data_IF_501574845042
#
_entry.id   IF_501574845042
#
_cell.length_a   1.000
_cell.length_b   1.000
_cell.length_c   1.000
_cell.angle_alpha   90.00
_cell.angle_beta   90.00
_cell.angle_gamma   90.00
#
_symmetry.space_group_name_H-M   'P 1'
#
loop_
_entity.id
_entity.type
_entity.pdbx_description
1 polymer ?
#
# COMPACT_ATOMS: atom_id res chain seq x y z
N UNK A 1 -7.79 21.76 -9.92
CA UNK A 1 -7.88 20.61 -11.15
C UNK A 1 -8.68 20.57 -12.00
N UNK A 2 -8.40 20.90 -13.55
CA UNK A 2 -9.13 20.90 -14.29
C UNK A 2 -9.60 19.42 -14.90
N UNK A 3 -10.22 18.63 -14.53
CA UNK A 3 -10.42 17.24 -15.42
C UNK A 3 -10.24 17.55 -17.16
N UNK A 4 -10.02 16.41 -17.31
CA UNK A 4 -9.94 16.45 -19.33
C UNK A 4 -10.42 14.92 -19.28
N UNK A 5 -11.30 14.96 -20.77
CA UNK A 5 -11.46 13.71 -21.67
C UNK A 5 -9.98 13.35 -22.18
N UNK A 6 -9.76 11.55 -21.41
CA UNK A 6 -8.57 10.77 -22.21
C UNK A 6 -9.43 10.28 -23.15
N UNK A 7 -8.84 10.40 -24.35
CA UNK A 7 -8.59 9.36 -25.62
C UNK A 7 -7.38 7.89 -25.60
N UNK A 8 -7.45 6.77 -25.08
CA UNK A 8 -7.22 5.66 -25.32
C UNK A 8 -7.28 5.03 -26.75
N UNK A 9 -5.86 4.83 -27.49
CA UNK A 9 -5.42 4.05 -28.18
C UNK A 9 -4.84 2.66 -28.20
N UNK A 10 -5.17 1.59 -29.07
CA UNK A 10 -4.05 0.74 -29.02
C UNK A 10 -3.35 0.81 -30.44
N UNK A 11 -2.03 0.37 -29.72
CA UNK A 11 -1.36 -0.13 -31.03
C UNK A 11 -1.42 -1.38 -31.52
N UNK A 12 -0.67 -1.25 -32.78
CA UNK A 12 -0.87 -3.06 -33.77
C UNK A 12 -0.48 -4.33 -32.69
N UNK A 13 0.67 -3.93 -31.60
CA UNK A 13 0.86 -5.15 -30.80
C UNK A 13 0.01 -5.11 -29.91
N UNK A 14 -1.45 -4.84 -29.71
CA UNK A 14 -2.25 -4.66 -28.51
C UNK A 14 -1.98 -3.60 -27.42
N UNK A 15 -0.73 -2.96 -27.27
CA UNK A 15 -0.34 -2.41 -25.82
C UNK A 15 -1.59 -1.17 -26.28
N UNK A 16 -1.90 -0.16 -24.99
CA UNK A 16 -2.73 0.83 -25.03
C UNK A 16 -2.22 2.12 -24.82
N UNK A 17 -2.27 3.10 -25.02
CA UNK A 17 -1.45 4.49 -24.93
C UNK A 17 -2.58 5.42 -25.45
N UNK A 18 -1.98 6.59 -24.10
CA UNK A 18 -2.99 7.73 -24.24
C UNK A 18 -2.30 9.21 -25.64
N UNK A 19 -3.43 9.22 -26.21
CA UNK A 19 -3.27 10.30 -27.41
C UNK A 19 -3.22 11.55 -26.97
N UNK A 20 -3.67 12.05 -25.90
CA UNK A 20 -4.27 13.34 -25.71
C UNK A 20 -3.04 13.93 -24.52
N UNK A 21 -2.06 13.55 -24.39
CA UNK A 21 -0.79 13.59 -23.42
C UNK A 21 -1.12 14.88 -22.84
N UNK A 22 -0.95 15.85 -23.45
CA UNK A 22 -0.35 17.27 -23.09
C UNK A 22 -1.28 17.95 -22.31
N UNK A 23 -2.20 17.35 -21.48
CA UNK A 23 -3.15 18.24 -20.34
C UNK A 23 -2.27 17.14 -19.06
N UNK A 24 -2.01 15.75 -19.25
CA UNK A 24 -1.46 14.89 -18.24
C UNK A 24 0.26 16.02 -17.97
N UNK A 25 0.75 16.31 -19.05
CA UNK A 25 2.34 16.60 -18.30
C UNK A 25 2.13 18.11 -17.64
N UNK A 26 0.93 18.80 -17.85
CA UNK A 26 0.85 20.18 -17.47
C UNK A 26 0.02 19.28 -15.77
N UNK A 27 -0.26 18.74 -15.41
CA UNK A 27 -1.17 18.24 -14.03
C UNK A 27 0.37 17.26 -13.59
N UNK A 28 0.91 16.47 -14.16
CA UNK A 28 2.34 15.85 -13.32
C UNK A 28 2.92 16.78 -12.67
N UNK A 29 3.40 17.73 -13.68
CA UNK A 29 4.04 19.20 -12.83
C UNK A 29 3.44 19.76 -11.65
N UNK A 30 2.03 20.04 -11.78
CA UNK A 30 1.37 20.75 -10.76
C UNK A 30 1.37 19.81 -9.49
N UNK A 31 1.43 18.55 -9.67
CA UNK A 31 1.14 17.69 -8.89
C UNK A 31 2.86 17.42 -7.70
N UNK A 32 3.79 17.39 -8.69
CA UNK A 32 5.08 17.30 -8.49
C UNK A 32 5.47 17.98 -7.68
N UNK A 33 5.24 19.83 -8.08
CA UNK A 33 5.68 20.61 -7.69
C UNK A 33 4.73 21.26 -5.92
N UNK A 34 3.80 20.86 -5.72
CA UNK A 34 3.35 20.62 -4.16
C UNK A 34 4.01 19.56 -3.39
N UNK A 35 4.52 18.38 -4.12
CA UNK A 35 6.02 17.50 -3.18
C UNK A 35 6.98 18.34 -2.63
N UNK A 36 7.35 19.20 -4.06
CA UNK A 36 9.12 19.38 -3.76
C UNK A 36 8.99 20.95 -3.24
N UNK A 37 8.00 21.53 -3.01
CA UNK A 37 7.25 23.10 -2.41
C UNK A 37 7.11 22.62 -0.59
N UNK A 38 7.10 21.94 -0.40
CA UNK A 38 6.49 21.24 1.06
C UNK A 38 8.23 22.16 2.01
N UNK A 39 7.91 22.28 2.98
CA UNK A 39 8.70 23.04 3.90
C UNK A 39 8.92 22.41 5.15
N UNK A 40 8.42 21.42 5.94
CA UNK A 40 8.26 20.72 6.53
C UNK A 40 7.92 19.24 6.57
N UNK A 41 7.67 18.03 7.11
CA UNK A 41 6.87 17.20 7.60
C UNK A 41 5.60 17.39 7.29
N UNK A 42 4.75 18.25 7.43
CA UNK A 42 3.45 18.26 8.21
C UNK A 42 2.88 18.99 6.99
N UNK A 43 3.53 19.71 6.47
CA UNK A 43 3.42 20.47 4.61
C UNK A 43 3.45 19.49 3.44
N UNK A 44 4.27 18.25 3.90
CA UNK A 44 4.66 17.03 3.23
C UNK A 44 3.46 16.19 3.11
N UNK A 45 3.18 15.66 4.35
CA UNK A 45 2.56 14.98 4.56
C UNK A 45 0.85 15.44 3.65
N UNK A 46 0.57 16.93 4.33
CA UNK A 46 -0.62 17.35 3.75
C UNK A 46 -0.59 17.36 2.30
N UNK A 47 0.57 17.83 1.61
CA UNK A 47 0.36 17.47 0.30
C UNK A 47 0.28 16.19 -0.32
N UNK A 48 1.10 15.01 0.54
CA UNK A 48 1.23 13.70 -0.49
C UNK A 48 -0.77 13.64 -0.13
N UNK A 49 -1.44 13.71 0.92
CA UNK A 49 -2.53 13.67 0.57
C UNK A 49 -3.56 14.43 -0.06
N UNK A 50 -3.31 15.53 -0.02
CA UNK A 50 -3.54 16.29 -1.48
C UNK A 50 -3.44 15.58 -2.84
N UNK A 51 -2.45 15.24 -3.40
CA UNK A 51 -1.73 14.27 -4.54
C UNK A 51 -3.15 13.21 -4.74
N UNK A 52 -3.46 12.73 -3.89
CA UNK A 52 -3.97 11.33 -3.39
C UNK A 52 -5.59 11.49 -4.01
N UNK A 53 -6.21 12.85 -3.30
CA UNK A 53 -7.38 12.95 -3.56
C UNK A 53 -7.40 13.39 -5.02
N UNK A 54 -6.82 13.87 -5.17
CA UNK A 54 -6.39 14.44 -6.89
C UNK A 54 -6.38 13.40 -7.57
N UNK A 55 -5.55 12.01 -7.27
CA UNK A 55 -5.86 11.12 -8.13
C UNK A 55 -7.08 10.16 -7.89
N UNK A 56 -7.97 10.34 -7.29
CA UNK A 56 -9.14 9.46 -6.72
C UNK A 56 -10.70 10.67 -7.64
N UNK A 57 -10.19 11.66 -7.57
CA UNK A 57 -11.04 12.42 -8.33
C UNK A 57 -10.97 12.10 -9.81
N UNK A 58 -9.53 12.26 -10.55
CA UNK A 58 -8.94 12.31 -11.84
C UNK A 58 -9.50 10.43 -11.90
N UNK A 59 -9.48 9.50 -11.38
CA UNK A 59 -9.75 7.91 -12.07
C UNK A 59 -11.28 8.16 -11.95
N UNK A 60 -11.95 8.39 -11.17
CA UNK A 60 -13.31 8.44 -10.57
C UNK A 60 -14.25 9.12 -12.40
N UNK A 61 -13.44 10.70 -12.48
CA UNK A 61 -13.83 10.97 -13.51
C UNK A 61 -13.61 10.10 -15.24
N UNK A 62 -12.71 9.99 -15.20
CA UNK A 62 -12.06 8.81 -16.22
C UNK A 62 -12.56 7.40 -16.44
N UNK A 63 -13.01 6.87 -15.38
CA UNK A 63 -14.18 5.66 -15.19
C UNK A 63 -14.81 5.59 -15.89
N UNK A 64 -15.62 6.77 -15.86
CA UNK A 64 -16.99 7.03 -16.67
C UNK A 64 -16.84 8.18 -17.98
N UNK A 65 -15.89 8.45 -18.17
CA UNK A 65 -15.55 9.95 -19.25
C UNK A 65 -14.61 9.28 -20.50
N UNK A 66 -13.46 8.41 -19.94
CA UNK A 66 -12.63 8.39 -20.85
C UNK A 66 -12.85 7.59 -21.85
N UNK A 67 -12.66 7.82 -23.07
CA UNK A 67 -12.70 6.72 -24.56
C UNK A 67 -11.44 5.66 -24.43
N UNK A 68 -12.03 4.19 -24.59
CA UNK A 68 -11.09 2.94 -24.57
C UNK A 68 -11.29 2.62 -25.72
N UNK A 69 -10.52 2.26 -26.17
CA UNK A 69 -10.33 1.23 -27.18
C UNK A 69 -10.93 -0.28 -27.18
N UNK A 70 -12.14 -0.76 -28.14
CA UNK A 70 -12.52 -1.71 -27.70
C UNK A 70 -11.63 -3.21 -27.79
N UNK A 71 -12.21 -3.56 -26.45
CA UNK A 71 -11.43 -4.31 -25.89
C UNK A 71 -11.37 -6.12 -26.86
N UNK A 72 -10.33 -6.65 -27.65
CA UNK A 72 -10.42 -7.58 -27.84
C UNK A 72 -10.48 -9.45 -27.32
N UNK A 73 -11.28 -9.96 -27.04
CA UNK A 73 -11.52 -11.13 -26.66
C UNK A 73 -13.37 -11.75 -26.19
N UNK A 74 -13.16 -12.90 -25.15
CA UNK A 74 -14.74 -13.41 -25.25
C UNK A 74 -14.96 -12.38 -23.94
N UNK A 75 -16.30 -12.07 -23.91
CA UNK A 75 -16.86 -11.48 -22.83
C UNK A 75 -18.24 -12.55 -22.15
N UNK A 76 -18.63 -12.98 -21.11
CA UNK A 76 -19.86 -13.45 -20.70
C UNK A 76 -21.00 -12.67 -20.83
N UNK A 77 -20.54 -11.10 -20.41
CA UNK A 77 -21.37 -10.21 -20.85
C UNK A 77 -20.37 -8.89 -20.55
N UNK A 78 -21.58 -7.62 -20.67
CA UNK A 78 -21.69 -6.34 -20.98
C UNK A 78 -21.07 -5.66 -19.64
N UNK A 79 -21.23 -6.08 -18.56
CA UNK A 79 -20.82 -5.71 -16.83
C UNK A 79 -19.57 -6.51 -17.19
N UNK A 80 -19.06 -7.48 -17.16
CA UNK A 80 -17.80 -8.01 -17.18
C UNK A 80 -16.51 -7.23 -18.31
N UNK A 81 -17.71 -7.00 -19.37
CA UNK A 81 -16.60 -6.03 -20.28
C UNK A 81 -16.14 -4.61 -20.16
N UNK A 82 -17.03 -4.14 -19.19
CA UNK A 82 -17.15 -2.86 -18.49
C UNK A 82 -16.00 -3.01 -17.43
N UNK A 83 -16.22 -3.52 -16.75
CA UNK A 83 -15.11 -4.08 -15.15
C UNK A 83 -13.91 -4.02 -15.74
N UNK A 84 -13.91 -4.71 -17.13
CA UNK A 84 -12.50 -4.99 -17.69
C UNK A 84 -11.95 -3.60 -18.27
N UNK A 85 -12.39 -2.75 -18.60
CA UNK A 85 -12.49 -1.44 -19.29
C UNK A 85 -11.84 -0.50 -18.19
N UNK A 86 -12.73 -0.69 -16.72
CA UNK A 86 -12.52 0.49 -16.02
C UNK A 86 -11.16 0.24 -15.07
N UNK A 87 -10.68 -1.24 -15.25
CA UNK A 87 -9.62 -1.66 -14.46
C UNK A 87 -8.29 -1.45 -15.18
N UNK A 88 -8.73 -1.51 -16.80
CA UNK A 88 -7.51 -0.90 -17.56
C UNK A 88 -7.02 0.34 -17.59
N UNK A 89 -8.62 1.55 -17.54
CA UNK A 89 -8.03 2.81 -17.24
C UNK A 89 -7.58 2.99 -15.66
N UNK A 90 -7.45 2.42 -14.66
CA UNK A 90 -7.28 3.02 -13.48
C UNK A 90 -5.61 2.09 -13.39
N UNK A 91 -5.26 0.91 -14.19
CA UNK A 91 -4.18 0.50 -14.65
C UNK A 91 -3.05 1.97 -15.18
N UNK A 92 -3.50 2.68 -15.84
CA UNK A 92 -3.04 3.62 -16.94
C UNK A 92 -3.00 4.65 -16.09
N UNK A 93 -3.60 5.25 -15.45
CA UNK A 93 -4.02 6.29 -14.71
C UNK A 93 -2.73 5.83 -13.32
N UNK A 94 -3.03 5.01 -12.70
CA UNK A 94 -1.72 4.87 -11.69
C UNK A 94 -0.73 4.95 -11.95
N UNK A 95 -0.45 4.73 -13.09
CA UNK A 95 0.95 4.89 -13.80
C UNK A 95 1.69 5.80 -14.53
N UNK A 96 0.56 7.17 -14.95
CA UNK A 96 0.66 7.99 -15.52
C UNK A 96 0.73 8.60 -14.59
N UNK A 97 0.11 8.99 -13.78
CA UNK A 97 -0.23 10.20 -12.68
C UNK A 97 0.94 10.19 -11.23
N UNK A 98 0.67 8.93 -10.91
CA UNK A 98 0.55 8.61 -9.62
C UNK A 98 2.27 8.22 -9.26
N UNK A 99 2.54 7.24 -10.12
CA UNK A 99 3.86 6.47 -11.06
C UNK A 99 4.63 7.85 -11.31
N UNK A 100 4.41 8.72 -12.46
CA UNK A 100 5.27 9.92 -12.81
C UNK A 100 5.38 10.95 -11.58
N UNK A 101 4.61 10.72 -10.88
CA UNK A 101 4.79 11.57 -9.77
C UNK A 101 5.90 11.58 -8.84
N UNK A 102 5.45 10.60 -8.46
CA UNK A 102 6.48 9.90 -7.44
C UNK A 102 7.90 9.15 -7.76
N UNK A 103 7.75 8.49 -8.96
CA UNK A 103 9.12 8.77 -9.76
C UNK A 103 10.02 9.90 -9.68
N UNK A 104 9.04 11.17 -10.33
CA UNK A 104 10.25 12.81 -9.93
C UNK A 104 10.64 12.82 -8.86
N UNK A 105 9.73 12.90 -8.06
CA UNK A 105 9.78 12.65 -6.78
C UNK A 105 11.32 12.35 -6.01
N UNK A 106 10.73 11.06 -6.46
CA UNK A 106 11.95 10.09 -5.54
C UNK A 106 13.48 10.76 -6.32
N UNK A 107 13.57 10.52 -7.68
CA UNK A 107 14.46 11.39 -8.31
C UNK A 107 15.43 12.85 -7.95
N UNK A 108 14.51 13.71 -7.24
CA UNK A 108 14.94 14.63 -7.11
C UNK A 108 15.59 14.52 -5.13
N UNK A 109 14.87 13.88 -4.58
CA UNK A 109 15.22 13.26 -2.74
C UNK A 109 16.66 12.95 -3.31
N UNK A 110 16.85 11.50 -4.42
CA UNK A 110 18.16 11.20 -4.71
C UNK A 110 19.12 11.81 -4.97
N UNK A 111 18.90 12.73 -6.21
CA UNK A 111 19.84 13.54 -6.71
C UNK A 111 20.14 14.55 -5.53
N UNK A 112 19.55 14.93 -4.76
CA UNK A 112 20.03 16.17 -3.19
C UNK A 112 20.68 15.48 -2.26
N UNK A 113 20.43 14.22 -1.86
CA UNK A 113 20.93 13.64 -1.09
C UNK A 113 22.09 12.26 -1.00
N UNK A 114 22.16 12.03 -2.62
CA UNK A 114 22.56 10.84 -3.25
C UNK A 114 22.17 9.58 -2.67
N UNK A 115 20.83 9.41 -1.60
CA UNK A 115 20.04 8.17 -1.13
C UNK A 115 18.71 8.42 -0.82
N UNK A 116 18.24 7.35 -1.03
CA UNK A 116 16.73 7.18 -0.53
C UNK A 116 16.31 7.22 0.59
N UNK A 117 14.88 7.10 1.46
CA UNK A 117 14.77 6.45 2.90
C UNK A 117 14.98 5.36 2.94
N UNK A 118 16.11 5.26 4.47
CA UNK A 118 16.24 3.87 4.96
C UNK A 118 14.99 3.68 5.74
N UNK A 119 14.58 2.33 5.77
CA UNK A 119 13.72 1.68 6.63
C UNK A 119 14.35 0.69 7.47
N UNK A 120 13.95 0.07 8.92
CA UNK A 120 14.38 -1.07 9.90
C UNK A 120 13.37 -1.50 9.97
N UNK A 121 13.30 -2.87 9.24
CA UNK A 121 11.85 -3.79 9.30
C UNK A 121 12.53 -5.02 10.33
N UNK A 122 12.24 -4.64 11.97
CA UNK A 122 13.08 -5.92 12.74
C UNK A 122 11.62 -7.04 12.89
N UNK A 123 12.30 -7.90 11.69
CA UNK A 123 11.73 -9.49 12.21
C UNK A 123 12.77 -10.88 12.34
N UNK A 124 12.65 -11.26 13.10
CA UNK A 124 14.23 -12.46 12.99
C UNK A 124 14.27 -13.62 12.67
N UNK A 125 13.04 -13.65 11.65
CA UNK A 125 13.60 -14.99 10.98
C UNK A 125 14.21 -14.72 9.61
N UNK A 126 13.81 -13.35 8.72
CA UNK A 126 14.15 -13.27 7.55
C UNK A 126 14.53 -12.00 7.36
N UNK A 127 15.65 -11.40 6.90
CA UNK A 127 16.51 -10.24 7.37
C UNK A 127 16.14 -9.22 5.83
N UNK A 128 15.00 -9.35 6.56
CA UNK A 128 13.73 -8.15 5.53
C UNK A 128 14.83 -6.50 5.00
N UNK A 129 15.60 -6.65 6.29
CA UNK A 129 16.34 -5.01 5.55
C UNK A 129 17.61 -5.60 4.40
N UNK A 130 18.45 -6.50 4.34
CA UNK A 130 19.14 -7.17 3.21
C UNK A 130 17.81 -7.25 1.99
N UNK A 131 16.29 -7.78 2.11
CA UNK A 131 15.84 -7.65 0.84
C UNK A 131 15.40 -6.21 0.55
N UNK A 132 14.77 -5.50 1.43
CA UNK A 132 14.53 -4.15 1.44
C UNK A 132 15.96 -3.32 0.31
N UNK A 133 16.76 -3.66 1.04
CA UNK A 133 18.46 -2.81 0.39
C UNK A 133 18.42 -3.38 -1.15
N UNK A 134 18.57 -5.00 -1.35
CA UNK A 134 18.14 -5.36 -2.79
C UNK A 134 17.25 -4.67 -3.87
N UNK A 135 16.10 -4.43 -3.22
CA UNK A 135 14.82 -3.64 -3.77
C UNK A 135 15.50 -2.50 -4.00
N UNK A 136 16.43 -1.71 -3.35
CA UNK A 136 16.60 -0.39 -3.48
C UNK A 136 17.58 0.00 -4.46
N UNK A 137 18.36 -1.06 -4.43
CA UNK A 137 19.80 -0.85 -5.50
C UNK A 137 19.08 -1.37 -6.67
N UNK A 138 18.26 -2.12 -7.06
CA UNK A 138 17.36 -2.00 -8.12
C UNK A 138 16.68 -0.80 -8.92
N UNK A 139 15.76 -0.66 -7.98
CA UNK A 139 14.95 0.58 -8.28
C UNK A 139 15.75 2.09 -8.50
N UNK A 140 17.18 2.68 -7.51
CA UNK A 140 18.07 3.17 -8.00
C UNK A 140 18.57 3.33 -8.89
N UNK A 141 18.67 2.18 -9.80
CA UNK A 141 19.50 1.83 -10.48
C UNK A 141 18.69 2.09 -12.27
N UNK A 142 17.36 1.53 -11.95
CA UNK A 142 16.38 1.85 -12.94
C UNK A 142 16.01 3.24 -12.63
N UNK A 143 16.00 3.75 -11.95
CA UNK A 143 15.72 5.18 -11.95
C UNK A 143 16.87 6.00 -12.16
N UNK A 144 18.25 6.11 -12.44
CA UNK A 144 19.43 6.52 -12.85
C UNK A 144 19.48 6.61 -14.25
N UNK A 145 19.75 5.10 -14.57
CA UNK A 145 19.58 4.63 -15.88
C UNK A 145 18.50 5.55 -17.14
N UNK A 146 17.47 5.62 -16.57
CA UNK A 146 16.34 5.80 -17.26
C UNK A 146 15.52 4.70 -17.48
N UNK A 147 15.99 3.41 -16.51
CA UNK A 147 15.00 2.16 -17.33
C UNK A 147 13.54 1.55 -17.45
N UNK A 148 13.32 1.14 -17.86
CA UNK A 148 11.92 1.49 -17.68
C UNK A 148 11.00 0.19 -16.35
N UNK A 149 12.36 -0.69 -15.99
CA UNK A 149 11.55 -1.58 -15.24
C UNK A 149 12.86 -1.86 -13.80
N UNK A 150 12.01 -2.14 -12.80
CA UNK A 150 13.07 -2.05 -11.48
C UNK A 150 12.17 -3.66 -11.18
N UNK A 151 12.88 -5.15 -11.66
CA UNK A 151 12.63 -6.30 -11.52
C UNK A 151 12.36 -6.62 -9.89
N UNK A 152 13.69 -6.63 -9.78
CA UNK A 152 13.51 -7.06 -8.16
C UNK A 152 12.99 -5.93 -7.09
N UNK A 153 12.76 -4.95 -7.38
CA UNK A 153 11.76 -4.23 -6.52
C UNK A 153 10.34 -4.89 -7.11
N UNK A 154 10.13 -4.87 -8.27
CA UNK A 154 8.29 -5.16 -8.00
C UNK A 154 8.14 -6.67 -7.63
N UNK A 155 9.08 -7.43 -7.76
CA UNK A 155 8.60 -8.79 -6.80
C UNK A 155 8.98 -8.59 -5.50
N UNK A 156 9.47 -8.01 -4.78
CA UNK A 156 9.92 -8.25 -3.78
C UNK A 156 8.50 -6.94 -2.72
N UNK A 157 8.58 -5.98 -3.33
CA UNK A 157 7.62 -4.89 -2.37
C UNK A 157 6.20 -5.08 -2.19
N UNK A 158 5.57 -5.97 -2.55
CA UNK A 158 4.42 -6.30 -2.44
C UNK A 158 4.30 -7.43 -0.79
N UNK A 159 5.42 -7.92 -0.75
CA UNK A 159 5.58 -8.51 0.63
C UNK A 159 5.89 -7.41 1.83
N UNK A 160 6.82 -7.29 1.46
CA UNK A 160 7.41 -5.93 2.54
C UNK A 160 6.23 -5.01 2.66
N UNK A 161 5.31 -4.57 1.82
CA UNK A 161 4.31 -3.26 1.92
C UNK A 161 3.44 -4.51 3.04
N UNK A 162 3.17 -6.16 2.73
CA UNK A 162 2.08 -6.59 3.44
C UNK A 162 2.48 -7.11 5.14
N UNK A 163 4.17 -6.93 5.13
CA UNK A 163 4.14 -7.22 7.00
C UNK A 163 4.28 -5.90 7.30
N UNK A 164 5.25 -5.19 6.66
CA UNK A 164 4.88 -3.62 7.28
C UNK A 164 3.36 -2.57 7.80
N UNK A 165 2.62 -3.19 7.00
CA UNK A 165 0.99 -3.29 7.13
C UNK A 165 0.48 -3.99 8.72
N UNK A 166 1.07 -5.00 8.45
CA UNK A 166 0.71 -6.14 9.46
C UNK A 166 1.04 -6.17 10.76
N UNK A 167 2.56 -4.99 11.03
CA UNK A 167 3.04 -5.01 12.13
C UNK A 167 2.93 -3.52 12.83
N UNK A 168 2.37 -2.84 11.79
CA UNK A 168 2.02 -1.58 11.90
C UNK A 168 0.83 -1.36 12.58
N UNK A 169 -0.16 -2.27 12.01
CA UNK A 169 -1.48 -2.09 12.63
C UNK A 169 -1.58 -2.75 13.82
N UNK A 170 -1.05 -4.53 13.84
CA UNK A 170 -0.69 -5.01 15.08
C UNK A 170 -0.55 -4.35 16.43
N UNK A 171 0.86 -3.58 16.46
CA UNK A 171 1.08 -2.71 17.18
C UNK A 171 0.26 -1.45 17.72
N UNK A 172 -0.65 -0.62 16.57
CA UNK A 172 -1.47 -0.07 17.03
C UNK A 172 -2.74 -0.15 17.35
N UNK A 173 -3.09 -1.18 17.63
CA UNK A 173 -3.80 -2.20 18.26
C UNK A 173 -3.56 -2.29 19.39
N UNK A 174 -2.45 -3.02 19.58
CA UNK A 174 -2.04 -3.61 20.76
C UNK A 174 -1.68 -2.33 22.32
N UNK A 175 -1.14 -1.61 21.46
CA UNK A 175 -1.02 0.07 22.27
C UNK A 175 -2.19 0.98 22.74
N UNK A 176 -2.48 0.79 21.93
CA UNK A 176 -4.40 1.50 22.22
C UNK A 176 -4.82 0.40 23.06
N UNK A 177 -5.25 -0.68 23.16
CA UNK A 177 -5.58 -1.75 24.28
C UNK A 177 -5.03 -1.77 25.26
N UNK A 178 -3.66 -1.43 25.53
CA UNK A 178 -2.51 -1.46 26.65
C UNK A 178 -2.98 -0.25 27.15
N UNK A 179 -3.18 1.08 26.93
CA UNK A 179 -3.29 2.35 27.55
C UNK A 179 -4.80 2.31 27.79
N UNK A 180 -5.66 1.60 27.69
CA UNK A 180 -6.88 1.51 28.15
C UNK A 180 -7.43 0.24 29.02
N UNK A 181 -5.92 -0.27 29.44
CA UNK A 181 -6.25 -1.64 30.44
C UNK A 181 -6.26 -0.60 31.79
N UNK A 182 -7.11 -0.80 32.89
CA UNK A 182 -7.11 -0.44 34.12
C UNK A 182 -7.17 -1.66 35.23
N UNK A 183 -7.26 -1.79 36.40
CA UNK A 183 -7.34 -2.91 37.45
C UNK A 183 -7.08 -4.11 36.95
N UNK A 184 -5.28 -4.57 36.61
CA UNK A 184 -4.77 -5.61 36.19
C UNK A 184 -4.28 -5.94 37.38
N UNK A 185 -4.39 -7.48 37.69
CA UNK A 185 -3.40 -8.39 38.78
C UNK A 185 -1.94 -8.32 37.75
N UNK A 186 -1.15 -8.83 39.01
CA UNK A 186 -0.05 -9.43 38.64
C UNK A 186 0.31 -10.06 37.83
N UNK A 187 -0.71 -11.17 37.06
CA UNK A 187 -0.59 -12.12 36.51
C UNK A 187 -0.91 -11.27 35.04
N UNK A 188 -2.06 -10.27 35.14
CA UNK A 188 -1.98 -9.48 33.86
C UNK A 188 -1.25 -8.98 33.34
N UNK A 189 -0.60 -7.99 34.59
CA UNK A 189 0.77 -7.20 34.16
C UNK A 189 1.87 -7.98 33.49
N UNK A 190 2.07 -9.33 33.43
CA UNK A 190 3.04 -9.97 32.78
C UNK A 190 2.90 -10.46 32.02
N UNK A 191 1.32 -10.42 31.19
CA UNK A 191 1.16 -10.53 30.04
C UNK A 191 1.57 -9.49 28.75
N UNK A 192 1.36 -8.15 29.73
CA UNK A 192 1.72 -6.86 28.97
C UNK A 192 2.77 -6.12 29.06
N UNK A 193 3.74 -6.54 30.40
CA UNK A 193 4.58 -5.91 30.58
C UNK A 193 5.72 -6.12 29.44
N UNK A 194 6.04 -7.28 28.47
CA UNK A 194 7.36 -6.91 27.90
C UNK A 194 6.59 -6.71 26.57
N UNK A 195 5.68 -5.76 25.91
CA UNK A 195 5.06 -4.83 25.43
C UNK A 195 5.64 -3.33 25.38
N UNK A 196 5.40 -2.96 26.79
CA UNK A 196 5.82 -1.98 27.67
C UNK A 196 7.48 -1.30 27.43
N UNK A 197 8.56 -2.24 27.23
CA UNK A 197 10.04 -2.39 27.57
C UNK A 197 10.55 -2.62 26.03
N UNK A 198 10.26 -1.61 25.16
CA UNK A 198 10.28 -2.27 23.70
C UNK A 198 11.59 -2.41 22.97
N UNK A 199 12.09 -2.96 23.98
CA UNK A 199 13.73 -3.62 23.56
C UNK A 199 13.66 -5.08 23.34
N UNK A 200 13.28 -5.26 21.79
CA UNK A 200 13.40 -6.42 21.11
C UNK A 200 12.76 -7.67 22.38
N UNK A 201 11.62 -7.55 22.60
CA UNK A 201 10.31 -9.19 22.60
C UNK A 201 10.82 -10.32 21.73
N UNK A 202 12.06 -11.02 21.80
CA UNK A 202 11.69 -12.19 21.32
C UNK A 202 11.06 -13.43 21.13
N UNK A 203 10.22 -13.36 20.42
CA UNK A 203 8.88 -14.59 20.71
C UNK A 203 9.45 -15.80 20.10
N UNK A 204 9.56 -17.06 21.14
CA UNK A 204 10.28 -18.35 20.64
C UNK A 204 8.93 -19.11 19.63
N UNK A 205 7.74 -18.28 20.14
CA UNK A 205 6.75 -19.59 19.46
C UNK A 205 5.76 -18.89 18.31
N UNK A 206 4.80 -19.11 17.60
CA UNK A 206 4.09 -18.43 16.83
C UNK A 206 3.50 -17.19 17.45
N UNK A 207 3.34 -16.45 16.49
CA UNK A 207 2.90 -15.03 16.91
C UNK A 207 1.89 -15.23 17.45
N UNK A 208 0.73 -16.28 16.63
CA UNK A 208 -0.71 -16.82 17.40
C UNK A 208 -0.14 -17.11 18.98
N UNK A 209 0.47 -17.81 19.24
CA UNK A 209 0.82 -18.02 20.53
C UNK A 209 0.76 -17.52 21.52
N UNK A 210 2.11 -16.23 21.00
CA UNK A 210 2.63 -15.15 21.75
C UNK A 210 1.25 -14.32 22.17
N UNK A 211 0.49 -14.09 21.35
CA UNK A 211 -0.25 -12.90 21.42
C UNK A 211 -1.58 -12.94 21.89
N UNK A 212 -2.07 -14.73 21.53
CA UNK A 212 -2.80 -14.85 22.12
C UNK A 212 -3.96 -14.88 23.35
N UNK A 213 -2.71 -14.69 24.36
CA UNK A 213 -2.92 -14.28 25.69
C UNK A 213 -3.33 -12.98 26.01
N UNK A 214 -2.32 -11.98 25.21
CA UNK A 214 -2.79 -10.84 25.26
C UNK A 214 -4.29 -10.51 24.45
N UNK A 215 -4.70 -10.97 23.56
CA UNK A 215 -6.08 -10.81 22.62
C UNK A 215 -6.87 -11.35 23.96
N UNK A 216 -7.52 -12.41 24.63
CA UNK A 216 -8.39 -12.69 25.44
C UNK A 216 -8.37 -11.62 26.60
N UNK A 217 -7.12 -11.57 26.86
CA UNK A 217 -7.42 -10.19 28.62
C UNK A 217 -7.99 -9.22 27.77
N UNK A 218 -7.38 -8.87 26.41
CA UNK A 218 -8.09 -7.59 25.93
C UNK A 218 -9.43 -7.56 25.72
N UNK A 219 -9.90 -8.92 25.74
CA UNK A 219 -11.52 -9.24 25.50
C UNK A 219 -12.53 -9.68 26.32
N UNK A 220 -11.77 -9.99 27.55
CA UNK A 220 -12.07 -10.03 29.20
C UNK A 220 -12.35 -8.64 29.72
N UNK A 221 -11.65 -8.24 29.64
CA UNK A 221 -11.40 -6.39 30.01
C UNK A 221 -12.15 -5.33 28.98
N UNK A 222 -12.85 -5.61 27.92
CA UNK A 222 -13.57 -4.85 27.17
C UNK A 222 -12.85 -3.73 26.75
N UNK A 223 -11.64 -3.74 26.67
CA UNK A 223 -10.99 -2.68 25.78
C UNK A 223 -10.75 -3.43 24.33
N UNK A 224 -10.99 -4.57 23.93
CA UNK A 224 -10.87 -4.99 22.12
C UNK A 224 -12.57 -5.92 22.24
N UNK A 225 -13.18 -5.04 21.08
CA UNK A 225 -14.07 -6.19 20.61
C UNK A 225 -13.64 -7.83 20.43
N UNK A 226 -14.88 -8.71 21.01
CA UNK A 226 -14.41 -9.91 20.40
C UNK A 226 -14.97 -10.46 19.46
N UNK A 227 -14.00 -10.11 17.96
CA UNK A 227 -14.31 -10.61 16.84
C UNK A 227 -13.68 -11.01 16.34
N UNK A 228 -13.63 -11.48 15.14
CA UNK A 228 -12.76 -12.47 14.18
C UNK A 228 -11.90 -11.76 13.51
N UNK A 229 -12.25 -10.38 12.98
CA UNK A 229 -10.62 -9.18 13.01
C UNK A 229 -9.97 -9.05 13.34
N UNK A 230 -9.99 -8.62 14.85
CA UNK A 230 -9.43 -8.10 15.96
C UNK A 230 -8.32 -9.11 16.27
N UNK A 231 -8.99 -10.41 16.31
CA UNK A 231 -8.20 -11.39 16.93
C UNK A 231 -6.96 -12.06 15.89
N UNK A 232 -7.88 -12.10 13.95
CA UNK A 232 -6.43 -12.17 13.46
C UNK A 232 -5.51 -10.66 12.94
N UNK A 233 -5.93 -9.43 13.61
CA UNK A 233 -4.99 -8.48 13.35
C UNK A 233 -3.95 -8.96 14.38
N UNK A 234 -4.30 -8.66 16.09
CA UNK A 234 -3.71 -9.18 17.10
C UNK A 234 -2.71 -10.13 16.74
N UNK A 235 -3.31 -11.48 16.43
CA UNK A 235 -2.40 -12.49 16.67
C UNK A 235 -2.09 -13.12 15.12
N UNK A 236 -2.28 -12.53 14.29
CA UNK A 236 -2.09 -13.15 13.00
C UNK A 236 -2.73 -14.15 12.27
N UNK A 237 -3.74 -15.14 12.97
CA UNK A 237 -4.70 -15.90 12.42
C UNK A 237 -5.80 -15.95 13.58
N UNK A 238 -7.58 -15.45 12.87
CA UNK A 238 -8.39 -15.80 13.47
C UNK A 238 -9.20 -17.10 13.26
N UNK A 239 -9.77 -17.41 14.35
CA UNK A 239 -10.68 -19.01 14.25
C UNK A 239 -12.33 -18.75 14.11
N UNK A 240 -12.68 -18.63 13.22
CA UNK A 240 -14.58 -18.31 12.21
C UNK A 240 -14.73 -20.00 12.34
N UNK A 241 -15.37 -20.37 13.28
CA UNK A 241 -15.98 -21.85 13.18
C UNK A 241 -15.17 -23.01 13.11
N UNK A 242 -14.83 -23.83 11.88
CA UNK A 242 -13.80 -24.60 11.68
C UNK A 242 -12.91 -23.53 10.30
N UNK A 243 -13.34 -22.78 9.94
CA UNK A 243 -12.55 -22.09 8.94
C UNK A 243 -11.56 -21.10 9.88
N UNK A 244 -10.10 -21.58 9.46
CA UNK A 244 -8.80 -20.49 9.84
C UNK A 244 -8.95 -19.32 8.97
N UNK A 245 -8.35 -18.07 9.58
CA UNK A 245 -8.93 -16.69 8.89
C UNK A 245 -7.05 -16.22 9.16
N UNK A 246 -6.20 -16.59 8.07
CA UNK A 246 -4.86 -16.18 8.39
C UNK A 246 -4.92 -14.11 7.86
N UNK A 247 -3.80 -13.75 8.56
CA UNK A 247 -3.71 -12.34 8.03
C UNK A 247 -3.28 -12.22 6.73
N UNK A 248 -3.85 -11.59 6.17
CA UNK A 248 -3.71 -11.36 4.41
C UNK A 248 -3.74 -10.14 4.41
N UNK A 249 -3.06 -9.21 3.70
CA UNK A 249 -3.15 -7.80 3.28
C UNK A 249 -4.74 -7.23 2.73
N UNK A 250 -5.16 -8.16 1.91
CA UNK A 250 -6.53 -7.96 1.42
C UNK A 250 -7.57 -8.13 3.09
N UNK A 251 -7.65 -8.95 3.58
CA UNK A 251 -7.96 -8.65 4.68
C UNK A 251 -7.95 -7.77 6.07
N UNK A 252 -6.33 -7.60 6.05
CA UNK A 252 -6.17 -6.32 6.83
C UNK A 252 -7.07 -5.09 5.69
N UNK A 253 -6.95 -4.66 5.17
CA UNK A 253 -7.84 -3.64 4.26
C UNK A 253 -9.65 -3.58 4.49
N UNK A 254 -10.11 -4.52 4.68
CA UNK A 254 -10.85 -5.13 4.58
C UNK A 254 -11.51 -4.57 6.60
N UNK A 255 -10.88 -5.14 7.02
CA UNK A 255 -11.31 -5.13 8.64
C UNK A 255 -11.83 -3.47 8.48
N UNK A 256 -12.57 -3.81 10.03
CA UNK A 256 -12.68 -2.48 10.93
C UNK A 256 -11.95 -1.58 11.05
N UNK A 257 -10.72 -2.49 12.20
CA UNK A 257 -9.86 -1.56 12.54
C UNK A 257 -8.97 -0.95 11.67
N UNK A 258 -8.92 -1.26 10.77
CA UNK A 258 -7.67 -0.70 9.59
C UNK A 258 -8.40 0.49 8.36
N UNK A 259 -10.42 0.84 8.36
CA UNK A 259 -11.21 1.55 8.07
C UNK A 259 -11.10 2.74 9.12
N UNK A 260 -11.15 2.32 10.22
CA UNK A 260 -10.78 3.41 11.43
C UNK A 260 -9.35 4.26 12.25
N UNK A 261 -8.64 3.58 11.56
CA UNK A 261 -7.14 3.77 12.02
C UNK A 261 -6.23 4.60 10.65
N UNK A 262 -6.69 3.95 9.16
CA UNK A 262 -5.99 4.44 8.00
C UNK A 262 -7.00 5.55 7.37
N UNK A 263 -5.74 6.95 6.93
CA UNK A 263 -6.91 7.67 6.28
C UNK A 263 -7.26 7.27 5.28
N UNK A 264 -8.31 8.32 4.71
CA UNK A 264 -9.30 7.44 3.67
C UNK A 264 -8.87 7.45 2.12
N UNK A 265 -7.68 8.27 2.08
CA UNK A 265 -7.27 8.61 0.76
C UNK A 265 -5.91 7.10 0.48
N UNK A 266 -5.20 7.04 1.62
CA UNK A 266 -4.71 5.65 1.58
C UNK A 266 -5.14 4.71 1.44
N UNK A 267 -6.33 4.68 2.64
CA UNK A 267 -6.63 3.48 2.88
C UNK A 267 -7.46 2.55 0.70
N UNK A 268 -7.96 3.79 -0.01
CA UNK A 268 -8.71 3.53 -0.77
C UNK A 268 -7.37 3.77 -1.87
N UNK A 269 -6.26 3.83 -1.75
CA UNK A 269 -4.94 3.59 -3.17
C UNK A 269 -4.31 2.11 -2.70
N UNK A 270 -4.50 1.67 -1.34
CA UNK A 270 -3.75 0.86 -1.35
C UNK A 270 -5.24 -0.62 -1.50
N UNK A 271 -6.68 0.13 -1.30
CA UNK A 271 -7.41 -1.05 -2.26
C UNK A 271 -7.32 -1.42 -3.72
N UNK A 272 -7.18 0.06 -4.12
CA UNK A 272 -7.50 -0.14 -5.95
C UNK A 272 -6.20 -0.74 -5.92
N UNK A 273 -4.80 -0.74 -5.39
CA UNK A 273 -3.70 -1.63 -6.09
C UNK A 273 -3.51 -2.66 -5.84
N UNK A 274 -4.03 -3.05 -4.09
CA UNK A 274 -3.27 -4.69 -3.62
C UNK A 274 -4.81 -5.32 -4.12
N UNK A 275 -6.41 -4.96 -4.22
CA UNK A 275 -7.48 -5.67 -4.16
C UNK A 275 -8.36 -5.76 -5.44
N UNK A 276 -8.24 -4.36 -6.48
CA UNK A 276 -8.60 -4.17 -7.33
C UNK A 276 -8.39 -4.27 -8.68
N UNK A 277 -7.04 -4.06 -8.47
CA UNK A 277 -5.95 -4.15 -9.59
C UNK A 277 -5.12 -5.24 -9.18
N UNK A 278 -5.06 -6.14 -8.01
CA UNK A 278 -4.50 -6.97 -7.82
C UNK A 278 -3.16 -7.29 -8.66
N UNK A 279 -2.18 -5.80 -8.38
CA UNK A 279 -0.64 -5.86 -8.13
C UNK A 279 0.06 -7.35 -8.23
N UNK A 280 -0.16 -7.65 -7.01
CA UNK A 280 1.16 -8.71 -6.48
C UNK A 280 0.64 -10.03 -7.64
N UNK A 281 -0.50 -10.38 -7.83
CA UNK A 281 -0.94 -12.23 -8.39
C UNK A 281 -0.67 -11.52 -10.02
N UNK A 282 -0.95 -9.82 -10.39
CA UNK A 282 -0.52 -9.97 -11.86
C UNK A 282 0.91 -9.85 -11.95
N UNK A 283 1.82 -9.47 -10.89
CA UNK A 283 3.38 -9.39 -11.24
C UNK A 283 4.03 -10.93 -10.85
N UNK A 284 3.14 -11.44 -9.83
CA UNK A 284 3.72 -12.91 -9.99
C UNK A 284 3.32 -13.84 -10.63
N UNK A 285 2.19 -14.54 -11.35
CA UNK A 285 1.95 -14.96 -12.08
C UNK A 285 1.38 -14.70 -13.58
N UNK A 286 1.77 -13.43 -13.91
CA UNK A 286 1.73 -12.96 -15.77
C UNK A 286 0.67 -12.36 -15.89
N UNK A 287 -0.30 -12.87 -14.88
CA UNK A 287 -2.20 -12.24 -15.07
C UNK A 287 -2.49 -10.77 -15.31
N UNK A 288 -1.86 -10.60 -16.67
CA UNK A 288 -2.62 -9.41 -17.69
C UNK A 288 -1.76 -9.15 -19.12
N UNK A 289 -2.17 -9.35 -19.97
CA UNK A 289 -1.20 -9.59 -21.37
C UNK A 289 -1.33 -8.37 -21.96
N UNK A 290 -1.82 -6.82 -20.97
CA UNK A 290 -1.53 -5.91 -21.85
C UNK A 290 -1.49 -4.64 -20.90
N UNK A 291 -0.89 -4.94 -19.49
CA UNK A 291 0.29 -3.79 -19.28
C UNK A 291 1.14 -4.31 -18.45
N UNK A 292 2.33 -3.57 -18.89
CA UNK A 292 3.48 -4.21 -17.98
C UNK A 292 3.45 -3.29 -16.18
N UNK A 293 3.36 -4.64 -15.95
CA UNK A 293 3.20 -4.60 -14.41
C UNK A 293 4.94 -4.41 -13.68
N UNK A 294 5.82 -4.22 -14.17
CA UNK A 294 7.33 -4.60 -13.98
C UNK A 294 7.20 -2.60 -14.05
N UNK A 295 6.27 -1.87 -14.72
CA UNK A 295 6.43 -0.55 -14.91
C UNK A 295 7.54 0.45 -13.74
N UNK A 296 8.24 1.00 -13.92
CA UNK A 296 9.20 2.00 -12.53
C UNK A 296 8.05 2.74 -11.97
N UNK A 297 7.28 3.10 -12.65
CA UNK A 297 6.18 4.02 -11.68
C UNK A 297 5.08 3.31 -10.62
N UNK A 298 4.80 1.59 -10.89
CA UNK A 298 4.16 1.01 -9.95
C UNK A 298 5.31 0.87 -8.65
N UNK A 299 6.42 0.23 -9.11
CA UNK A 299 7.76 0.46 -8.45
C UNK A 299 7.80 1.68 -7.30
N UNK A 300 7.87 3.03 -7.78
CA UNK A 300 7.94 4.11 -6.92
C UNK A 300 6.28 4.30 -6.18
N UNK A 301 5.18 3.88 -6.53
CA UNK A 301 4.04 4.34 -5.65
C UNK A 301 4.20 2.86 -4.29
N UNK A 302 4.75 1.57 -4.68
CA UNK A 302 4.99 1.07 -3.71
C UNK A 302 6.30 1.16 -2.84
N UNK A 303 7.13 2.38 -3.33
CA UNK A 303 8.17 2.64 -2.07
C UNK A 303 7.70 3.44 -1.38
N UNK A 304 7.19 4.50 -1.79
CA UNK A 304 6.14 6.03 -1.10
C UNK A 304 5.36 4.99 -0.04
N UNK A 305 4.20 4.34 -0.58
CA UNK A 305 3.63 3.62 0.40
C UNK A 305 3.97 2.79 1.54
N UNK A 306 5.65 1.79 1.29
CA UNK A 306 6.27 1.25 2.49
C UNK A 306 6.37 2.26 3.32
N UNK A 307 6.93 3.58 3.02
CA UNK A 307 7.61 4.12 3.74
C UNK A 307 6.85 5.30 4.62
N UNK A 308 5.75 5.16 3.66
CA UNK A 308 4.87 6.28 4.33
C UNK A 308 3.88 5.15 5.85
N UNK A 309 3.73 3.77 5.38
CA UNK A 309 3.39 2.57 6.40
C UNK A 309 4.78 2.94 7.80
N UNK A 310 5.51 2.73 7.42
CA UNK A 310 6.98 2.75 8.26
C UNK A 310 6.76 3.75 9.13
N UNK A 311 6.64 4.99 8.42
CA UNK A 311 6.71 6.26 9.18
C UNK A 311 5.11 6.82 9.53
N UNK A 312 4.18 5.50 10.12
CA UNK A 312 3.38 5.67 10.46
C UNK A 312 2.52 6.73 9.52
N UNK A 313 2.38 7.20 8.55
CA UNK A 313 2.13 9.05 8.01
C UNK A 313 0.71 8.46 7.35
N UNK A 314 0.42 7.00 7.15
CA UNK A 314 -0.93 6.74 6.52
C UNK A 314 -2.12 6.53 7.67
N UNK A 315 -2.07 6.42 8.89
CA UNK A 315 -2.90 6.80 10.24
C UNK A 315 -3.11 8.06 10.18
N UNK A 316 -4.58 7.86 10.72
CA UNK A 316 -5.14 8.95 11.47
C UNK A 316 -4.38 8.70 13.26
N UNK A 317 -4.31 10.06 13.64
CA UNK A 317 -3.67 10.75 14.96
C UNK A 317 -4.11 9.58 15.78
#
# INVERSE_FOLDING_TARGET
MKLYHKIFKSRDDMSVYLENMDPLISYDEELFNRLTSARNTDELHDAKCAVLRDFHDIYTFDASDAEFPEPVGHFDDEGEKIKFIRKKISLQDIAFYLGSVYKKYHYIIYQTYNRLPEIELKRLTIDYNEIYRKAMEDYIAALVTGGQHAVTASFVLPSLIEQGMGVTLQNRMLFKCIMQLNDLTEEEKKVIEPFLHNDKVLFYGTEKFSMEKSYRLFVEKGVLKNAPDNEMILTGLAQKEKKKLPRTLGRLLNSNFAKEEIRPEYLELLKNFFVELNIRNCIMHGLGETFDYLDIGLVAIMFQMLWDIVECEIFKD
#
